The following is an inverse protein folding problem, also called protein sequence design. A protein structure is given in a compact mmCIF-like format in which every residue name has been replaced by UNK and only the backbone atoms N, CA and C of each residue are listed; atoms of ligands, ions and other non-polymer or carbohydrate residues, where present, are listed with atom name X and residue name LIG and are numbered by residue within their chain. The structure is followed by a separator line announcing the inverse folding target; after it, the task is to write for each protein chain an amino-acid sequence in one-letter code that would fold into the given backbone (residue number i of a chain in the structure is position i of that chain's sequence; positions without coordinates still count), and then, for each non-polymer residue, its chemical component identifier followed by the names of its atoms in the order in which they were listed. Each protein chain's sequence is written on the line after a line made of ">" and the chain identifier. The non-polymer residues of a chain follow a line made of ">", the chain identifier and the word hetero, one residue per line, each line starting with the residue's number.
data_IF_341388451359
#
_entry.id   IF_341388451359
#
_cell.length_a   1.000
_cell.length_b   1.000
_cell.length_c   1.000
_cell.angle_alpha   90.00
_cell.angle_beta   90.00
_cell.angle_gamma   90.00
#
_symmetry.space_group_name_H-M   'P 1'
#
loop_
_entity.id
_entity.type
_entity.pdbx_description
1 polymer ?
#
# COMPACT_ATOMS: atom_id res chain seq x y z
N UNK A 1 -2.78 -27.98 10.89
CA UNK A 1 -3.22 -27.22 10.01
C UNK A 1 -3.52 -25.56 10.42
N UNK A 2 -2.62 -24.86 9.30
CA UNK A 2 -3.36 -23.59 9.18
C UNK A 2 -4.01 -23.10 8.43
N UNK A 3 -5.25 -22.39 9.60
CA UNK A 3 -6.06 -22.15 8.42
C UNK A 3 -6.10 -20.80 7.42
N UNK A 4 -6.70 -21.09 6.82
CA UNK A 4 -6.33 -19.95 5.62
C UNK A 4 -6.23 -18.67 6.10
N UNK A 5 -6.31 -18.39 7.01
CA UNK A 5 -7.10 -17.00 8.10
C UNK A 5 -5.56 -16.78 8.32
N UNK A 6 -4.66 -17.39 9.37
CA UNK A 6 -3.64 -17.44 9.40
C UNK A 6 -2.21 -16.90 8.46
N UNK A 7 -3.04 -17.96 7.28
CA UNK A 7 -1.87 -17.48 6.33
C UNK A 7 -1.08 -16.53 5.96
N UNK A 8 -2.65 -15.42 5.21
CA UNK A 8 -2.66 -14.72 4.31
C UNK A 8 -2.53 -12.92 5.31
N UNK A 9 -2.84 -13.84 6.89
CA UNK A 9 -1.77 -12.14 7.99
C UNK A 9 -0.84 -12.55 8.35
N UNK A 10 -0.05 -13.81 7.88
CA UNK A 10 1.31 -13.97 8.37
C UNK A 10 2.16 -13.83 6.92
N UNK A 11 1.77 -13.58 5.49
CA UNK A 11 2.10 -12.95 4.69
C UNK A 11 2.33 -11.62 4.87
N UNK A 12 1.09 -10.63 4.89
CA UNK A 12 1.35 -9.47 4.94
C UNK A 12 1.76 -8.75 6.23
N UNK A 13 2.32 -9.64 7.12
CA UNK A 13 3.56 -9.44 8.81
C UNK A 13 4.50 -9.41 8.14
N UNK A 14 4.87 -10.48 7.25
CA UNK A 14 6.23 -11.07 6.98
C UNK A 14 6.54 -9.96 5.74
N UNK A 15 5.99 -9.51 5.21
CA UNK A 15 6.44 -7.98 4.22
C UNK A 15 6.78 -6.96 4.41
N UNK A 16 5.79 -6.99 6.16
CA UNK A 16 6.29 -5.54 6.88
C UNK A 16 7.63 -5.65 7.24
N UNK A 17 8.18 -7.11 7.76
CA UNK A 17 9.34 -6.82 8.22
C UNK A 17 10.57 -6.74 7.71
N UNK A 18 10.77 -7.39 6.41
CA UNK A 18 11.51 -7.17 5.34
C UNK A 18 12.24 -5.94 4.69
N UNK A 19 11.07 -4.94 4.94
CA UNK A 19 10.77 -3.59 4.38
C UNK A 19 11.93 -2.52 4.89
N UNK A 20 11.69 -3.19 6.93
CA UNK A 20 12.58 -2.03 7.68
C UNK A 20 13.71 -2.26 7.88
N UNK A 21 14.71 -3.40 7.14
CA UNK A 21 15.87 -3.97 7.75
C UNK A 21 16.82 -2.95 6.36
N UNK A 22 16.13 -2.71 5.23
CA UNK A 22 17.51 -2.62 4.34
C UNK A 22 17.89 -0.76 4.44
N UNK A 23 17.42 0.32 5.30
CA UNK A 23 17.67 1.52 4.59
C UNK A 23 18.22 2.61 5.92
N UNK A 24 18.03 2.17 7.14
CA UNK A 24 18.42 3.25 8.37
C UNK A 24 19.65 3.18 8.94
N UNK A 25 20.40 4.11 8.91
CA UNK A 25 21.09 4.74 9.94
C UNK A 25 20.64 5.99 10.74
N UNK A 26 19.80 5.38 12.13
CA UNK A 26 19.40 5.86 12.89
C UNK A 26 20.51 6.77 14.03
N UNK A 27 21.09 8.14 13.30
CA UNK A 27 21.40 9.03 14.19
C UNK A 27 20.87 9.35 15.00
N UNK A 28 21.12 9.65 16.53
CA UNK A 28 20.47 10.22 17.51
C UNK A 28 20.70 11.65 17.65
N UNK A 29 20.12 12.87 17.39
CA UNK A 29 19.88 14.27 17.89
C UNK A 29 18.55 14.56 17.85
N UNK A 30 18.67 15.28 19.25
CA UNK A 30 18.37 15.81 19.95
C UNK A 30 16.84 16.84 19.38
N UNK A 31 16.34 16.44 18.50
CA UNK A 31 15.28 16.69 17.66
C UNK A 31 14.12 15.60 17.46
N UNK A 32 13.13 15.86 16.57
CA UNK A 32 12.27 14.71 15.63
C UNK A 32 13.25 14.02 14.80
N UNK A 33 13.49 12.81 14.83
CA UNK A 33 14.54 12.03 14.18
C UNK A 33 13.93 12.31 12.54
N UNK A 34 14.99 13.00 12.00
CA UNK A 34 15.48 13.32 10.63
C UNK A 34 15.64 11.70 9.90
N UNK A 35 14.60 11.48 8.82
CA UNK A 35 15.32 9.80 8.52
C UNK A 35 15.81 10.68 7.15
N UNK A 36 17.33 10.75 6.87
CA UNK A 36 18.38 10.60 6.05
C UNK A 36 18.65 9.20 5.29
N UNK A 37 17.98 9.75 3.84
CA UNK A 37 17.99 8.86 3.18
C UNK A 37 19.20 9.09 2.16
N UNK A 38 20.22 8.08 2.63
CA UNK A 38 21.47 8.60 1.33
C UNK A 38 21.30 7.94 0.00
N UNK A 39 20.31 7.12 -0.05
CA UNK A 39 19.98 6.27 -1.73
C UNK A 39 19.02 5.83 -1.81
N UNK A 40 17.94 7.13 -2.51
CA UNK A 40 17.16 7.68 -3.09
C UNK A 40 16.41 6.69 -3.97
N UNK A 41 17.36 6.36 -4.82
CA UNK A 41 16.89 5.21 -6.05
C UNK A 41 16.66 3.41 -5.39
N UNK A 42 17.53 3.41 -4.24
CA UNK A 42 17.22 1.89 -3.77
C UNK A 42 16.36 2.12 -2.61
N UNK A 43 15.86 3.23 -2.29
CA UNK A 43 14.83 3.39 -1.25
C UNK A 43 13.45 3.41 -1.98
N UNK A 44 13.50 4.48 -3.16
CA UNK A 44 12.17 4.37 -3.63
C UNK A 44 11.71 3.05 -4.37
N UNK A 45 12.91 1.87 -4.74
CA UNK A 45 12.60 0.53 -5.38
C UNK A 45 12.03 -0.19 -4.19
N UNK A 46 12.91 -0.16 -3.07
CA UNK A 46 12.12 -0.25 -1.21
C UNK A 46 10.67 -0.43 -1.21
N UNK A 47 10.41 0.91 -1.39
CA UNK A 47 8.97 1.01 -0.85
C UNK A 47 8.19 0.45 -2.05
N UNK A 48 8.68 0.44 -3.21
CA UNK A 48 7.80 -0.19 -4.51
C UNK A 48 7.92 -1.67 -4.51
N UNK A 49 8.58 -2.54 -3.74
CA UNK A 49 8.85 -4.06 -3.59
C UNK A 49 7.38 -4.01 -2.58
N UNK A 50 7.44 -3.57 -1.57
CA UNK A 50 6.39 -3.15 -0.19
C UNK A 50 4.73 -3.30 -0.63
N UNK A 51 4.92 -2.31 -1.65
CA UNK A 51 3.72 -1.77 -2.76
C UNK A 51 3.10 -2.48 -3.22
N UNK A 52 4.01 -3.51 -4.24
CA UNK A 52 3.28 -4.36 -4.79
C UNK A 52 3.07 -5.69 -3.80
N UNK A 53 3.53 -6.05 -3.20
CA UNK A 53 3.26 -6.93 -2.11
C UNK A 53 2.22 -6.76 -1.70
N UNK A 54 1.85 -5.48 -1.13
CA UNK A 54 0.68 -5.17 -0.23
C UNK A 54 -0.70 -5.60 -1.63
N UNK A 55 -0.03 -5.12 -2.90
CA UNK A 55 -1.71 -4.26 -3.49
C UNK A 55 -1.53 -6.09 -4.09
N UNK A 56 -0.50 -6.98 -4.41
CA UNK A 56 -1.28 -8.43 -4.51
C UNK A 56 -1.84 -8.92 -3.75
N UNK A 57 -1.87 -9.24 -2.05
CA UNK A 57 -2.04 -8.87 -0.75
C UNK A 57 -3.80 -9.10 -0.76
N UNK A 58 -4.10 -7.40 -1.20
CA UNK A 58 -5.23 -7.00 -1.42
C UNK A 58 -5.97 -7.59 -2.51
N UNK A 59 -5.11 -7.51 -3.32
CA UNK A 59 -6.01 -7.61 -4.93
C UNK A 59 -6.98 -9.59 -4.51
N UNK A 60 -5.98 -10.51 -4.17
CA UNK A 60 -5.85 -11.77 -3.71
C UNK A 60 -7.20 -11.82 -2.67
N UNK A 61 -7.18 -11.12 -1.45
CA UNK A 61 -8.15 -10.80 -0.56
C UNK A 61 -9.33 -10.61 -1.04
N UNK A 62 -9.46 -9.34 -1.91
CA UNK A 62 -10.74 -8.78 -2.54
C UNK A 62 -11.51 -9.85 -3.76
N UNK A 63 -10.30 -10.88 -4.19
CA UNK A 63 -10.81 -12.05 -4.69
C UNK A 63 -11.60 -13.22 -4.13
N UNK A 64 -11.25 -13.44 -2.96
CA UNK A 64 -12.11 -14.53 -1.75
C UNK A 64 -13.17 -13.88 -1.45
N UNK A 65 -13.33 -12.52 -1.52
CA UNK A 65 -14.44 -12.17 -0.99
C UNK A 65 -15.62 -11.81 -1.57
N UNK A 66 -15.50 -11.69 -3.08
CA UNK A 66 -16.21 -11.59 -4.05
C UNK A 66 -16.65 -12.92 -4.32
N UNK A 67 -15.82 -14.06 -4.30
CA UNK A 67 -15.54 -15.61 -4.17
C UNK A 67 -16.34 -16.44 -3.13
N UNK A 68 -16.67 -15.15 -2.01
CA UNK A 68 -17.54 -15.72 -0.54
C UNK A 68 -16.54 -17.00 -0.19
N UNK A 69 -15.13 -16.49 -0.38
CA UNK A 69 -13.86 -17.60 0.43
C UNK A 69 -13.93 -16.89 1.64
N UNK A 70 -14.35 -15.41 1.42
CA UNK A 70 -13.28 -14.96 3.25
C UNK A 70 -14.78 -14.38 3.55
N UNK A 71 -15.22 -13.57 4.52
CA UNK A 71 -16.35 -13.13 4.63
C UNK A 71 -15.93 -11.56 5.22
N UNK A 72 -17.18 -10.34 4.86
CA UNK A 72 -17.18 -9.09 5.12
C UNK A 72 -15.63 -8.55 6.24
N UNK A 73 -16.00 -9.24 7.09
CA UNK A 73 -15.84 -8.49 8.70
C UNK A 73 -13.99 -9.32 8.50
N UNK A 74 -14.01 -10.35 7.98
CA UNK A 74 -12.39 -10.89 8.10
C UNK A 74 -11.87 -9.93 7.06
N UNK A 75 -12.55 -9.94 5.93
CA UNK A 75 -11.70 -9.11 4.41
C UNK A 75 -10.99 -7.81 5.43
N UNK A 76 -12.32 -6.95 5.97
CA UNK A 76 -11.95 -5.79 6.16
C UNK A 76 -11.36 -5.49 7.62
N UNK A 77 -10.93 -6.75 8.52
CA UNK A 77 -9.99 -6.30 9.12
C UNK A 77 -8.00 -6.62 8.42
N UNK A 78 -8.27 -7.38 7.19
CA UNK A 78 -6.75 -7.31 6.31
C UNK A 78 -6.72 -6.17 5.60
N UNK A 79 -8.09 -5.52 5.09
CA UNK A 79 -7.74 -4.12 4.60
C UNK A 79 -7.72 -3.15 5.13
N UNK A 80 -7.75 -3.23 7.26
CA UNK A 80 -7.13 -2.14 8.16
C UNK A 80 -5.79 -1.93 8.53
N UNK A 81 -5.37 -3.42 8.46
CA UNK A 81 -4.28 -3.78 8.32
C UNK A 81 -2.95 -3.33 7.13
N UNK A 82 -3.41 -3.57 6.55
CA UNK A 82 -3.04 -2.77 5.15
C UNK A 82 -2.77 -1.76 4.69
N UNK A 83 -4.06 -1.04 4.86
CA UNK A 83 -4.24 0.66 5.26
C UNK A 83 -3.33 1.46 5.94
N UNK A 84 -3.71 0.84 7.10
CA UNK A 84 -2.37 1.34 8.14
C UNK A 84 -0.87 0.98 7.38
N UNK A 85 -0.33 0.70 7.17
CA UNK A 85 1.04 0.03 6.63
C UNK A 85 1.47 1.23 4.83
N UNK A 86 0.21 1.17 4.16
CA UNK A 86 0.29 2.41 3.23
C UNK A 86 0.58 3.63 3.62
N UNK A 87 -0.63 3.73 4.86
CA UNK A 87 -0.43 5.08 5.35
C UNK A 87 1.16 5.48 6.15
N UNK A 88 1.68 4.16 7.10
CA UNK A 88 3.10 4.75 7.55
C UNK A 88 4.27 4.61 5.92
N UNK A 89 4.14 4.13 5.06
CA UNK A 89 4.73 4.54 4.14
C UNK A 89 4.36 5.90 3.67
N UNK A 90 3.48 6.27 3.50
CA UNK A 90 3.38 7.80 2.91
C UNK A 90 4.25 8.60 3.77
N UNK A 91 3.78 8.42 5.01
CA UNK A 91 4.58 9.27 6.28
C UNK A 91 6.09 9.31 6.22
N UNK A 92 6.57 8.19 5.81
CA UNK A 92 7.82 7.85 5.72
C UNK A 92 8.76 8.13 4.27
N UNK A 93 7.99 8.48 3.27
CA UNK A 93 8.17 9.22 1.99
C UNK A 93 7.90 10.98 2.33
N UNK A 94 7.17 10.83 3.19
CA UNK A 94 7.14 12.98 3.22
C UNK A 94 7.97 13.41 4.16
N UNK A 95 8.69 11.88 5.12
CA UNK A 95 9.90 12.81 6.17
C UNK A 95 10.94 12.39 5.15
N UNK A 96 10.81 11.66 4.32
CA UNK A 96 12.62 11.60 4.01
C UNK A 96 13.27 12.58 2.75
N UNK A 97 12.38 13.67 2.79
CA UNK A 97 12.70 15.07 1.98
C UNK A 97 13.88 14.55 0.87
N UNK A 98 13.21 14.07 -0.85
CA UNK A 98 14.40 14.02 -1.38
C UNK A 98 14.98 15.18 -1.83
N UNK A 99 15.95 15.24 -2.66
CA UNK A 99 16.58 16.65 -3.48
C UNK A 99 15.94 16.59 -4.60
N UNK A 100 15.73 17.74 -5.10
CA UNK A 100 14.70 18.17 -6.16
C UNK A 100 14.95 17.44 -7.45
N UNK A 101 16.35 16.91 -7.98
CA UNK A 101 16.40 15.96 -9.20
C UNK A 101 15.24 15.00 -8.94
N UNK A 102 14.87 14.02 -7.94
CA UNK A 102 14.37 13.12 -7.42
C UNK A 102 12.69 13.90 -6.68
N UNK A 103 12.38 14.79 -6.45
CA UNK A 103 11.21 15.13 -6.35
C UNK A 103 9.94 14.75 -6.86
N UNK A 104 9.94 15.26 -8.61
CA UNK A 104 8.95 14.93 -8.90
C UNK A 104 8.56 12.56 -9.27
N UNK A 105 9.49 12.25 -9.27
CA UNK A 105 9.38 10.51 -9.05
C UNK A 105 8.86 10.46 -8.16
N UNK A 106 9.57 10.88 -6.98
CA UNK A 106 8.77 10.86 -5.16
C UNK A 106 7.33 11.17 -5.19
N UNK A 107 6.84 12.65 -5.64
CA UNK A 107 6.09 13.21 -5.38
C UNK A 107 4.63 11.79 -5.94
N UNK A 108 5.05 11.77 -7.77
CA UNK A 108 4.23 10.77 -7.84
C UNK A 108 3.78 9.57 -7.63
N UNK A 109 5.31 8.89 -6.52
CA UNK A 109 5.07 7.57 -6.42
C UNK A 109 4.19 7.89 -4.98
N UNK A 110 4.06 8.77 -4.33
CA UNK A 110 3.32 9.21 -2.63
C UNK A 110 1.71 9.45 -3.18
N UNK A 111 1.71 9.87 -4.77
CA UNK A 111 0.18 10.00 -4.72
C UNK A 111 -0.50 8.77 -5.56
N UNK A 112 0.44 7.62 -5.63
CA UNK A 112 0.22 6.60 -6.53
C UNK A 112 -0.02 5.55 -5.08
N UNK A 113 0.84 5.65 -4.01
CA UNK A 113 0.18 5.34 -2.46
C UNK A 113 -0.65 5.85 -2.42
N UNK A 114 -1.23 7.04 -1.99
CA UNK A 114 -2.58 7.46 -1.77
C UNK A 114 -3.93 6.78 -2.52
N UNK A 115 -3.70 6.66 -4.24
CA UNK A 115 -4.71 6.12 -4.89
C UNK A 115 -4.65 4.67 -4.67
N UNK A 116 -3.66 3.92 -3.96
CA UNK A 116 -3.83 2.43 -3.27
C UNK A 116 -4.00 2.55 -2.44
N UNK A 117 -4.44 3.45 -1.41
CA UNK A 117 -4.98 3.51 -0.07
C UNK A 117 -6.51 3.86 -0.27
N UNK A 118 -6.75 4.62 -1.40
CA UNK A 118 -8.09 5.18 -1.49
C UNK A 118 -8.99 3.66 -2.19
N UNK A 119 -8.28 2.41 -3.01
CA UNK A 119 -8.43 1.47 -3.41
C UNK A 119 -8.72 0.83 -2.55
N UNK A 120 -8.05 0.83 -1.65
CA UNK A 120 -8.23 -0.32 -0.10
C UNK A 120 -9.57 0.00 0.55
N UNK A 121 -9.80 1.21 0.71
CA UNK A 121 -11.06 1.97 1.34
C UNK A 121 -12.27 1.48 0.41
N UNK A 122 -12.44 1.52 -0.96
CA UNK A 122 -13.25 1.68 -1.09
C UNK A 122 -13.83 -0.06 -1.87
N UNK A 123 -12.29 -0.86 -1.40
CA UNK A 123 -12.92 -2.51 -1.39
C UNK A 123 -13.84 -2.83 -0.25
N UNK A 124 -13.56 -1.80 0.88
CA UNK A 124 -14.32 -2.44 2.41
C UNK A 124 -15.63 -1.74 2.25
N UNK A 125 -15.94 -0.52 1.26
CA UNK A 125 -17.13 -0.15 1.19
C UNK A 125 -17.81 -1.48 -0.37
N UNK A 126 -17.26 -2.37 -0.35
CA UNK A 126 -18.25 -3.40 -1.53
C UNK A 126 -17.99 -4.35 -0.44
N UNK A 127 -17.66 -4.46 0.48
CA UNK A 127 -17.38 -5.66 1.65
C UNK A 127 -18.57 -5.23 2.55
N UNK A 128 -18.95 -4.21 2.98
CA UNK A 128 -19.97 -3.62 3.32
C UNK A 128 -21.26 -3.94 3.02
N UNK A 129 -21.15 -3.03 1.41
CA UNK A 129 -22.20 -3.72 0.54
C UNK A 129 -22.65 -5.01 0.39
N UNK A 130 -21.74 -5.95 0.37
CA UNK A 130 -22.11 -7.64 0.30
C UNK A 130 -22.56 -8.17 1.41
N UNK A 131 -22.43 -7.89 2.73
CA UNK A 131 -23.10 -8.21 3.96
C UNK A 131 -24.27 -7.25 3.92
N UNK A 132 -24.44 -6.64 3.86
CA UNK A 132 -26.21 -5.24 3.26
C UNK A 132 -27.10 -6.20 2.12
N UNK A 133 -26.68 -6.99 1.20
CA UNK A 133 -27.19 -7.79 0.25
C UNK A 133 -27.37 -6.52 -1.17
N UNK A 134 -26.42 -5.39 -1.29
CA UNK A 134 -26.46 -4.28 -1.71
C UNK A 134 -25.71 -4.76 -3.29
N UNK A 135 -25.97 -3.80 -3.79
CA UNK A 135 -25.29 -4.16 -5.34
C UNK A 135 -24.18 -3.07 -5.79
N UNK A 136 -22.75 -3.53 -5.51
CA UNK A 136 -21.51 -3.17 -5.67
C UNK A 136 -21.06 -2.63 -7.32
N UNK A 137 -21.95 -2.91 -8.28
CA UNK A 137 -21.06 -2.46 -9.70
C UNK A 137 -20.87 -1.58 -9.92
N UNK A 138 -21.38 -0.28 -9.47
CA UNK A 138 -20.53 1.31 -9.53
C UNK A 138 -19.40 1.19 -8.53
N UNK A 139 -19.42 1.01 -7.44
CA UNK A 139 -18.21 0.85 -6.82
C UNK A 139 -17.26 0.03 -6.85
N UNK A 140 -17.14 -1.09 -8.16
CA UNK A 140 -16.80 -2.25 -8.29
C UNK A 140 -15.72 -0.93 -9.47
N UNK A 141 -16.66 -0.49 -10.75
CA UNK A 141 -16.19 0.62 -11.72
C UNK A 141 -14.84 1.35 -10.83
N UNK A 142 -15.15 2.04 -9.82
CA UNK A 142 -14.39 2.78 -9.14
C UNK A 142 -13.68 2.44 -8.39
N UNK A 143 -13.31 1.11 -7.94
CA UNK A 143 -11.89 0.60 -7.89
C UNK A 143 -11.29 -0.01 -8.81
N UNK A 144 -11.42 0.37 -10.08
CA UNK A 144 -10.60 -0.91 -11.83
C UNK A 144 -10.02 1.37 -11.75
N UNK A 145 -10.84 1.78 -11.67
CA UNK A 145 -10.29 3.50 -11.49
C UNK A 145 -9.07 3.94 -11.19
N UNK A 146 -9.40 4.07 -9.74
CA UNK A 146 -8.10 3.93 -8.58
C UNK A 146 -7.03 3.25 -9.25
N UNK A 147 -7.14 1.93 -9.58
CA UNK A 147 -6.03 0.99 -9.81
C UNK A 147 -5.18 1.45 -10.77
N UNK A 148 -6.40 1.92 -11.93
CA UNK A 148 -5.46 2.40 -13.20
C UNK A 148 -4.88 3.86 -13.10
N UNK A 149 -5.26 4.52 -12.03
CA UNK A 149 -4.55 5.77 -11.66
C UNK A 149 -3.67 5.84 -10.95
N UNK A 150 -3.76 4.60 -10.19
CA UNK A 150 -2.60 4.63 -9.16
C UNK A 150 -1.13 3.88 -10.36
N UNK A 151 -1.67 2.60 -11.36
CA UNK A 151 -0.49 2.22 -12.11
C UNK A 151 0.16 3.80 -13.26
N UNK A 152 -0.79 4.80 -13.39
CA UNK A 152 -0.79 5.69 -14.25
C UNK A 152 0.78 6.39 -13.47
N UNK A 153 0.80 7.06 -12.02
CA UNK A 153 1.73 7.49 -11.04
C UNK A 153 2.88 6.80 -10.81
N UNK A 154 2.66 5.56 -10.79
CA UNK A 154 3.95 4.74 -10.84
C UNK A 154 4.44 4.49 -11.94
N UNK A 155 3.99 4.83 -13.08
CA UNK A 155 4.99 4.75 -14.60
C UNK A 155 5.82 6.25 -14.61
N UNK A 156 4.41 7.15 -14.24
CA UNK A 156 5.20 8.66 -14.12
C UNK A 156 6.33 8.89 -13.08
N UNK A 157 6.17 8.07 -12.07
CA UNK A 157 7.78 8.15 -10.74
C UNK A 157 8.59 7.36 -11.40
N UNK A 158 8.74 6.52 -12.27
CA UNK A 158 9.55 5.44 -13.09
C UNK A 158 10.07 6.76 -14.14
N UNK A 159 9.53 7.06 -14.57
CA UNK A 159 9.51 8.32 -16.15
C UNK A 159 10.77 9.44 -15.40
N UNK A 160 10.38 9.80 -14.27
CA UNK A 160 11.07 10.91 -13.59
C UNK A 160 12.13 10.69 -12.91
N UNK A 161 12.74 9.74 -12.75
CA UNK A 161 13.72 9.30 -12.03
C UNK A 161 14.71 10.15 -12.36
N UNK A 162 16.16 10.64 -11.72
CA UNK A 162 17.44 11.31 -12.78
C UNK A 162 18.13 10.25 -13.23
#
# INVERSE_FOLDING_TARGET
>A
MASKKGIAVTVIILATITAVSFLFWVIPQENPSTLIVSDYENYLDGVKKIHQVLQESIDTEFQDLLDGKTTPDDYNSVADITSSQVTGQITEFITSKPPEKWQESYISYMEALKKFNEYIIETKVVANMLKEGQNSIDTIQKIESLKLESQELIKKSDNSRP
#
